data_IF_429810350854
#
_entry.id   IF_429810350854
#
_cell.length_a   1.000
_cell.length_b   1.000
_cell.length_c   1.000
_cell.angle_alpha   90.00
_cell.angle_beta   90.00
_cell.angle_gamma   90.00
#
_symmetry.space_group_name_H-M   'P 1'
#
loop_
_entity.id
_entity.type
_entity.pdbx_description
1 polymer ?
#
# COMPACT_ATOMS: atom_id res chain seq x y z
N UNK A 1 27.69 62.67 -1.27
CA UNK A 1 27.26 61.10 -1.00
C UNK A 1 27.36 60.41 -0.41
N UNK A 2 26.24 60.37 0.54
CA UNK A 2 26.48 59.97 2.05
C UNK A 2 26.58 58.29 2.10
N UNK A 3 28.10 57.90 1.99
CA UNK A 3 28.31 56.40 2.34
C UNK A 3 27.31 55.68 3.16
N UNK A 4 26.90 56.32 4.18
CA UNK A 4 25.72 55.49 5.42
C UNK A 4 24.79 55.60 4.95
N UNK A 5 24.10 55.69 3.60
CA UNK A 5 22.99 55.52 3.00
C UNK A 5 23.05 54.38 1.77
N UNK A 6 23.95 54.28 1.54
CA UNK A 6 24.58 53.14 1.03
C UNK A 6 24.95 52.19 1.56
N UNK A 7 25.48 51.68 2.30
CA UNK A 7 25.81 50.79 3.04
C UNK A 7 24.39 50.17 3.94
N UNK A 8 23.47 51.22 4.49
CA UNK A 8 22.34 50.58 4.54
C UNK A 8 21.49 50.19 3.86
N UNK A 9 21.60 50.47 2.55
CA UNK A 9 20.47 49.74 1.69
C UNK A 9 21.05 48.51 1.34
N UNK A 10 22.33 48.36 1.42
CA UNK A 10 23.40 47.06 0.60
C UNK A 10 22.97 46.22 2.04
N UNK A 11 23.10 46.34 3.13
CA UNK A 11 22.74 45.70 4.61
C UNK A 11 21.27 45.13 4.13
N UNK A 12 20.06 46.40 4.08
CA UNK A 12 18.49 46.11 3.80
C UNK A 12 18.82 44.37 2.76
N UNK A 13 19.40 45.12 1.61
CA UNK A 13 19.52 43.77 0.69
C UNK A 13 20.08 42.77 0.63
N UNK A 14 20.64 42.62 1.64
CA UNK A 14 21.56 41.35 1.20
C UNK A 14 20.85 40.87 2.99
N UNK A 15 20.33 41.19 3.68
CA UNK A 15 19.70 40.32 4.88
C UNK A 15 18.18 39.97 3.86
N UNK A 16 17.29 40.41 3.58
CA UNK A 16 16.66 40.03 2.50
C UNK A 16 16.54 38.53 1.38
N UNK A 17 17.60 38.51 0.90
CA UNK A 17 18.61 37.62 0.42
C UNK A 17 18.54 36.78 1.13
N UNK A 18 19.38 36.61 2.29
CA UNK A 18 19.69 36.08 2.75
C UNK A 18 18.07 35.22 3.71
N UNK A 19 17.27 35.87 3.77
CA UNK A 19 15.54 35.19 4.46
C UNK A 19 15.52 34.41 3.32
N UNK A 20 15.39 34.64 1.97
CA UNK A 20 15.28 33.96 0.66
C UNK A 20 15.72 33.09 0.53
N UNK A 21 16.97 32.49 0.75
CA UNK A 21 17.77 31.96 0.48
C UNK A 21 18.14 30.64 1.94
N UNK A 22 17.87 30.81 3.09
CA UNK A 22 17.60 30.12 4.51
C UNK A 22 15.50 29.72 4.58
N UNK A 23 15.31 30.33 4.29
CA UNK A 23 13.51 30.65 4.69
C UNK A 23 12.75 29.73 3.66
N UNK A 24 13.37 29.01 2.52
CA UNK A 24 12.50 28.22 1.58
C UNK A 24 12.60 26.73 2.38
N UNK A 25 12.86 26.69 2.88
CA UNK A 25 13.46 24.63 3.38
C UNK A 25 12.62 24.47 4.55
N UNK A 26 11.16 25.37 4.90
CA UNK A 26 10.33 25.12 6.30
C UNK A 26 8.85 24.57 5.50
N UNK A 27 8.44 24.32 4.32
CA UNK A 27 7.44 24.68 3.58
C UNK A 27 7.51 23.10 2.82
N UNK A 28 6.88 21.80 2.90
CA UNK A 28 6.52 20.41 2.64
C UNK A 28 7.21 19.69 4.18
N UNK A 29 7.50 19.49 4.77
CA UNK A 29 7.03 18.38 5.70
C UNK A 29 5.67 18.11 5.27
N UNK A 30 5.11 17.37 4.59
CA UNK A 30 4.12 16.60 4.06
C UNK A 30 4.30 15.54 5.02
N UNK A 31 3.73 15.67 6.21
CA UNK A 31 2.93 14.18 7.13
C UNK A 31 2.64 13.53 5.95
N UNK A 32 2.93 12.70 5.13
CA UNK A 32 2.62 12.16 4.44
C UNK A 32 2.46 10.70 5.95
N UNK A 33 1.02 10.99 6.44
CA UNK A 33 0.25 10.01 7.25
C UNK A 33 0.26 8.90 6.31
N UNK A 34 1.24 7.96 7.27
CA UNK A 34 0.92 6.50 6.35
C UNK A 34 -0.59 6.11 6.80
N UNK A 35 -1.16 6.03 5.44
CA UNK A 35 -2.26 5.70 5.09
C UNK A 35 -1.92 4.27 5.71
N UNK A 36 -3.09 3.57 6.02
CA UNK A 36 -3.41 1.91 6.32
C UNK A 36 -2.99 1.24 5.34
N UNK A 37 -2.08 1.78 4.63
CA UNK A 37 -2.23 1.33 2.72
C UNK A 37 -0.43 1.29 2.22
N UNK A 38 0.25 0.87 3.49
CA UNK A 38 1.63 0.33 3.62
C UNK A 38 1.39 -1.32 2.98
N UNK A 39 0.54 -1.00 2.29
CA UNK A 39 0.11 -2.69 1.36
C UNK A 39 1.41 -3.05 0.77
N UNK A 40 2.23 -4.32 1.63
CA UNK A 40 2.52 -5.19 1.61
C UNK A 40 2.61 -5.38 -0.01
N UNK A 41 3.89 -4.64 -0.98
CA UNK A 41 3.16 -4.91 -2.51
C UNK A 41 2.97 -6.51 -2.62
N UNK A 42 2.04 -7.20 -3.06
CA UNK A 42 1.76 -8.62 -3.25
C UNK A 42 2.32 -8.72 -4.55
N UNK A 43 3.29 -9.69 -4.58
CA UNK A 43 3.58 -9.67 -5.92
C UNK A 43 2.41 -10.93 -6.50
N UNK A 44 1.54 -10.36 -7.00
CA UNK A 44 0.54 -10.34 -7.94
C UNK A 44 0.97 -11.60 -8.43
N UNK A 45 2.12 -11.30 -9.86
CA UNK A 45 2.21 -12.43 -10.98
C UNK A 45 2.77 -14.14 -10.17
N UNK A 46 3.69 -13.88 -9.05
CA UNK A 46 4.00 -15.16 -8.27
C UNK A 46 2.73 -15.75 -7.04
N UNK A 47 1.73 -14.54 -6.50
CA UNK A 47 0.43 -15.20 -6.31
C UNK A 47 -0.26 -16.08 -7.15
N UNK A 48 -0.52 -14.99 -8.08
CA UNK A 48 -1.32 -16.10 -9.35
C UNK A 48 -0.55 -17.00 -10.01
N UNK A 49 0.32 -17.19 -10.06
CA UNK A 49 0.85 -18.67 -10.29
C UNK A 49 0.72 -20.01 -9.61
N UNK A 50 0.87 -19.20 -7.90
CA UNK A 50 0.63 -20.14 -7.18
C UNK A 50 -0.81 -20.78 -7.22
N UNK A 51 -1.83 -19.39 -6.90
CA UNK A 51 -3.16 -19.89 -7.35
C UNK A 51 -3.69 -20.60 -8.48
N UNK A 52 -3.12 -20.52 -9.52
CA UNK A 52 -3.24 -21.25 -10.86
C UNK A 52 -2.69 -22.99 -10.15
N UNK A 53 -1.71 -23.13 -9.85
CA UNK A 53 -0.96 -24.50 -9.51
C UNK A 53 -1.53 -24.99 -8.42
N UNK A 54 -2.37 -24.55 -7.93
CA UNK A 54 -2.70 -25.17 -6.40
C UNK A 54 -4.09 -25.40 -6.61
N UNK A 55 -4.85 -24.15 -6.38
CA UNK A 55 -5.87 -23.91 -6.11
C UNK A 55 -7.11 -24.69 -7.43
N UNK A 56 -6.85 -24.26 -8.57
CA UNK A 56 -7.31 -24.79 -9.46
C UNK A 56 -6.61 -26.37 -10.13
N UNK A 57 -6.35 -27.15 -9.08
CA UNK A 57 -6.56 -28.62 -9.16
C UNK A 57 -7.02 -29.33 -9.14
N UNK A 58 -8.38 -29.18 -8.33
CA UNK A 58 -9.32 -29.42 -7.93
C UNK A 58 -11.11 -28.50 -8.21
N UNK A 59 -10.23 -27.28 -8.76
CA UNK A 59 -11.30 -26.36 -8.96
C UNK A 59 -11.24 -25.49 -10.03
N UNK A 60 -12.21 -25.51 -10.82
CA UNK A 60 -12.25 -24.75 -12.07
C UNK A 60 -12.18 -23.11 -11.78
N UNK A 61 -12.80 -22.62 -10.66
CA UNK A 61 -13.04 -21.40 -10.00
C UNK A 61 -13.04 -21.41 -8.32
N UNK A 62 -12.23 -20.50 -7.58
CA UNK A 62 -12.65 -20.20 -6.39
C UNK A 62 -12.91 -18.71 -6.63
N UNK A 63 -12.47 -17.67 -6.59
CA UNK A 63 -12.91 -16.48 -6.71
C UNK A 63 -14.01 -16.22 -7.49
N UNK A 64 -15.57 -16.88 -7.24
CA UNK A 64 -16.33 -16.67 -8.16
C UNK A 64 -17.07 -15.06 -8.32
N UNK A 65 -17.19 -14.36 -9.04
CA UNK A 65 -17.81 -12.82 -9.41
C UNK A 65 -19.60 -12.80 -8.79
N UNK A 66 -20.22 -13.99 -9.09
CA UNK A 66 -21.50 -14.04 -8.71
C UNK A 66 -21.31 -14.02 -7.08
N UNK A 67 -20.87 -14.21 -6.53
CA UNK A 67 -20.84 -14.34 -4.81
C UNK A 67 -20.30 -12.88 -4.27
N UNK A 68 -20.62 -13.39 -2.99
CA UNK A 68 -20.26 -11.64 -2.12
C UNK A 68 -18.81 -11.85 -2.00
N UNK A 69 -18.50 -10.76 -1.77
CA UNK A 69 -16.75 -10.83 -1.35
C UNK A 69 -16.64 -11.67 0.16
N UNK A 70 -15.65 -11.11 0.40
CA UNK A 70 -15.06 -12.18 1.28
C UNK A 70 -14.15 -11.48 2.57
N UNK A 71 -13.88 -11.00 3.29
CA UNK A 71 -12.51 -10.40 3.82
C UNK A 71 -10.90 -11.19 4.18
N UNK A 72 -10.29 -10.72 4.27
CA UNK A 72 -8.71 -11.38 3.69
C UNK A 72 -8.61 -12.24 4.96
N UNK A 73 -9.00 -12.03 6.26
CA UNK A 73 -9.06 -13.12 7.35
C UNK A 73 -10.14 -14.51 6.89
N UNK A 74 -11.20 -14.53 6.02
CA UNK A 74 -12.20 -15.15 5.93
C UNK A 74 -11.48 -15.96 4.36
N UNK A 75 -10.73 -14.72 3.90
CA UNK A 75 -9.80 -16.08 3.18
C UNK A 75 -8.69 -16.98 3.55
N UNK A 76 -8.22 -16.51 4.58
CA UNK A 76 -7.05 -17.30 5.05
C UNK A 76 -7.74 -18.41 6.15
N UNK A 77 -8.77 -18.38 6.58
CA UNK A 77 -9.56 -19.24 6.90
C UNK A 77 -10.31 -20.35 5.88
N UNK A 78 -10.64 -19.98 4.72
CA UNK A 78 -11.08 -20.99 3.59
C UNK A 78 -9.64 -21.55 3.15
N UNK A 79 -8.39 -20.95 2.98
CA UNK A 79 -7.12 -21.23 2.79
C UNK A 79 -6.77 -22.64 3.25
N UNK A 80 -6.96 -22.23 5.12
CA UNK A 80 -6.70 -23.44 6.20
C UNK A 80 -7.68 -24.64 5.76
N UNK A 81 -8.84 -24.32 5.67
CA UNK A 81 -10.05 -25.28 5.41
C UNK A 81 -9.02 -26.34 4.31
N UNK A 82 -8.93 -25.78 3.24
CA UNK A 82 -8.50 -26.53 1.73
C UNK A 82 -7.18 -27.13 2.57
N UNK A 83 -6.48 -26.61 3.31
CA UNK A 83 -5.14 -27.21 3.71
C UNK A 83 -5.44 -29.01 4.31
N UNK A 84 -6.46 -28.87 4.84
CA UNK A 84 -7.42 -30.19 5.60
C UNK A 84 -7.29 -30.77 4.13
N UNK A 85 -7.45 -30.66 3.01
CA UNK A 85 -7.96 -31.99 2.13
C UNK A 85 -6.78 -31.83 1.38
N UNK A 86 -5.96 -31.26 1.84
CA UNK A 86 -4.54 -31.96 1.05
C UNK A 86 -3.97 -30.19 0.24
N UNK A 87 -4.36 -29.43 0.57
CA UNK A 87 -3.61 -27.93 -0.36
C UNK A 87 -2.91 -27.62 0.45
N UNK A 88 -1.48 -28.47 0.04
CA UNK A 88 -0.48 -28.12 0.33
C UNK A 88 0.78 -26.29 -0.06
N UNK A 89 0.24 -25.77 0.91
CA UNK A 89 0.84 -24.38 1.01
C UNK A 89 1.76 -24.41 2.04
N UNK A 90 2.90 -23.18 1.94
CA UNK A 90 3.58 -22.93 3.50
C UNK A 90 2.65 -21.43 3.30
N UNK A 91 2.97 -21.08 4.85
CA UNK A 91 2.35 -19.81 5.45
C UNK A 91 2.93 -18.17 4.67
N UNK A 92 4.04 -18.16 4.04
CA UNK A 92 3.97 -17.24 3.07
C UNK A 92 3.20 -17.29 1.66
N UNK A 93 3.00 -18.76 1.19
CA UNK A 93 2.08 -18.92 0.07
C UNK A 93 0.60 -18.86 0.91
N UNK A 94 0.27 -18.90 1.51
CA UNK A 94 -0.71 -18.49 2.22
C UNK A 94 -1.49 -17.50 1.94
N UNK A 95 -0.63 -16.74 2.53
CA UNK A 95 -0.44 -15.00 2.63
C UNK A 95 -0.62 -14.39 1.42
N UNK A 96 -0.04 -15.09 0.74
CA UNK A 96 0.17 -14.52 -0.89
C UNK A 96 -1.32 -14.69 -1.68
N UNK A 97 -1.69 -15.75 -1.42
CA UNK A 97 -2.54 -16.22 -2.34
C UNK A 97 -4.04 -16.33 -1.67
N UNK A 98 -4.35 -15.70 -0.04
CA UNK A 98 -5.11 -14.65 0.74
C UNK A 98 -5.10 -13.50 0.13
N UNK A 99 -4.11 -12.83 -0.39
CA UNK A 99 -4.29 -11.28 -0.39
C UNK A 99 -4.46 -11.18 -1.51
N UNK A 100 -4.42 -12.08 -2.29
CA UNK A 100 -4.27 -11.96 -3.87
C UNK A 100 -6.37 -12.15 -4.02
N UNK A 101 -6.97 -13.19 -3.73
CA UNK A 101 -8.28 -13.89 -3.68
C UNK A 101 -9.03 -12.88 -2.89
N UNK A 102 -8.36 -11.78 -1.78
CA UNK A 102 -9.00 -10.56 -1.61
C UNK A 102 -9.22 -9.34 -2.35
N UNK A 103 -7.89 -8.95 -3.19
CA UNK A 103 -7.69 -7.94 -3.99
C UNK A 103 -8.16 -8.27 -5.03
N UNK A 104 -8.99 -9.22 -5.77
CA UNK A 104 -9.72 -9.51 -6.81
C UNK A 104 -10.75 -8.88 -6.55
N UNK A 105 -11.45 -8.88 -5.16
CA UNK A 105 -12.83 -8.62 -4.68
C UNK A 105 -12.61 -7.69 -3.81
N UNK A 106 -11.71 -6.90 -3.80
CA UNK A 106 -11.55 -5.79 -2.91
C UNK A 106 -12.80 -4.19 -3.10
N UNK A 107 -13.73 -4.11 -1.97
CA UNK A 107 -14.66 -3.71 -1.99
C UNK A 107 -15.84 -3.98 -1.80
N UNK A 108 -16.15 -5.54 -2.31
CA UNK A 108 -17.35 -6.22 -2.21
C UNK A 108 -17.42 -6.54 -1.12
N UNK A 109 -16.76 -7.08 -0.09
CA UNK A 109 -17.22 -7.50 1.16
C UNK A 109 -17.88 -7.43 2.01
N UNK A 110 -18.80 -8.23 2.30
CA UNK A 110 -19.67 -7.41 3.73
C UNK A 110 -19.11 -7.03 4.46
N UNK A 111 -19.38 -5.96 5.60
CA UNK A 111 -19.50 -5.42 6.73
C UNK A 111 -19.15 -6.24 7.68
N UNK A 112 -18.35 -7.08 8.95
CA UNK A 112 -18.46 -7.46 9.80
C UNK A 112 -19.32 -6.83 11.03
N UNK A 113 -20.93 -7.33 10.58
CA UNK A 113 -22.20 -6.58 11.11
C UNK A 113 -21.32 -6.81 12.99
#
# INVERSE_FOLDING_TARGET
MDKSLFVRKICFVMLCVLFLAFGGIFALAETKKPSADDKKKIDHKKAYAIYKQKCLQCHDSVADPEKPGRTRDEWLLVIETMHGYGLGLTPKETELVGGLLYNLRRGMEKDPG
#
